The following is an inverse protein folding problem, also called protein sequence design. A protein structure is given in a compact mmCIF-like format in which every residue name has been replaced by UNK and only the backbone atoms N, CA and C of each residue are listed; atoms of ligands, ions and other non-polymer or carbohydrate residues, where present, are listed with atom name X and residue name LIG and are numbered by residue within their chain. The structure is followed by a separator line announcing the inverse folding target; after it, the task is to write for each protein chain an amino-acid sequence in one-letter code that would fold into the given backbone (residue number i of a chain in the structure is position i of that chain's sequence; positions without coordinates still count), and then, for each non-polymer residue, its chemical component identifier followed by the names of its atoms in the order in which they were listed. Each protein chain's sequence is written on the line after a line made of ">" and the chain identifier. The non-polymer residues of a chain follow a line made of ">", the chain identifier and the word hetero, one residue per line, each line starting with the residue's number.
data_IF_361620596281
#
_entry.id   IF_361620596281
#
_cell.length_a   1.000
_cell.length_b   1.000
_cell.length_c   1.000
_cell.angle_alpha   90.00
_cell.angle_beta   90.00
_cell.angle_gamma   90.00
#
_symmetry.space_group_name_H-M   'P 1'
#
loop_
_entity.id
_entity.type
_entity.pdbx_description
1 polymer ?
#
# COMPACT_ATOMS: atom_id res chain seq x y z
N UNK A 1 -26.72 -51.45 10.21
CA UNK A 1 -25.70 -51.41 9.60
C UNK A 1 -24.86 -51.53 10.23
N UNK A 2 -23.96 -52.84 10.07
CA UNK A 2 -22.62 -52.31 10.85
C UNK A 2 -21.37 -51.61 10.10
N UNK A 3 -20.54 -51.51 11.43
CA UNK A 3 -19.34 -50.14 10.74
C UNK A 3 -19.05 -51.00 9.33
N UNK A 4 -18.68 -49.70 8.92
CA UNK A 4 -18.03 -50.23 7.27
C UNK A 4 -18.72 -51.36 5.95
N UNK A 5 -20.24 -51.02 6.67
CA UNK A 5 -21.19 -51.49 5.56
C UNK A 5 -20.97 -50.82 4.21
N UNK A 6 -20.75 -50.01 4.26
CA UNK A 6 -21.19 -49.02 2.56
C UNK A 6 -19.43 -49.04 2.45
N UNK A 7 -18.89 -49.52 1.97
CA UNK A 7 -17.70 -49.02 1.08
C UNK A 7 -17.72 -47.73 0.00
N UNK A 8 -16.74 -48.06 -0.58
CA UNK A 8 -16.39 -46.88 -1.64
C UNK A 8 -17.32 -47.72 -3.14
N UNK A 9 -16.82 -48.56 -3.05
CA UNK A 9 -17.34 -49.99 -4.42
C UNK A 9 -19.15 -49.92 -4.36
N UNK A 10 -20.02 -49.80 -2.95
CA UNK A 10 -21.03 -50.12 -2.86
C UNK A 10 -21.64 -48.69 -3.07
N UNK A 11 -21.36 -47.90 -3.58
CA UNK A 11 -21.52 -46.10 -4.09
C UNK A 11 -21.10 -46.34 -5.65
N UNK A 12 -22.24 -45.70 -6.32
CA UNK A 12 -22.21 -45.88 -7.46
C UNK A 12 -21.29 -44.57 -8.13
N UNK A 13 -20.35 -44.10 -9.17
CA UNK A 13 -19.89 -43.28 -9.19
C UNK A 13 -21.26 -42.17 -9.76
N UNK A 14 -21.19 -40.86 -9.28
CA UNK A 14 -22.43 -39.66 -9.02
C UNK A 14 -23.47 -40.12 -8.60
N UNK A 15 -23.81 -41.05 -7.47
CA UNK A 15 -24.80 -41.37 -7.48
C UNK A 15 -24.81 -40.32 -5.46
N UNK A 16 -23.73 -39.55 -5.64
CA UNK A 16 -24.26 -38.71 -4.45
C UNK A 16 -23.99 -37.14 -5.00
N UNK A 17 -25.22 -36.52 -5.11
CA UNK A 17 -25.26 -35.19 -5.68
C UNK A 17 -25.87 -34.10 -4.16
N UNK A 18 -25.77 -32.75 -4.64
CA UNK A 18 -25.83 -31.95 -3.94
C UNK A 18 -27.23 -32.14 -2.49
N UNK A 19 -28.20 -32.77 -3.36
CA UNK A 19 -29.15 -32.90 -2.69
C UNK A 19 -28.97 -34.02 -2.05
N UNK A 20 -28.34 -34.85 -1.94
CA UNK A 20 -28.00 -36.07 -0.49
C UNK A 20 -27.05 -35.31 0.47
N UNK A 21 -26.75 -34.17 0.36
CA UNK A 21 -25.80 -33.64 1.54
C UNK A 21 -26.72 -32.71 2.45
N UNK A 22 -27.18 -32.90 3.65
CA UNK A 22 -27.38 -32.05 4.26
C UNK A 22 -27.26 -30.80 4.75
N UNK A 23 -27.81 -29.67 5.02
CA UNK A 23 -26.54 -28.64 5.07
C UNK A 23 -26.12 -28.57 6.43
N UNK A 24 -26.76 -29.49 7.26
CA UNK A 24 -25.82 -29.90 8.76
C UNK A 24 -24.63 -30.44 8.54
N UNK A 25 -24.53 -30.88 7.29
CA UNK A 25 -23.03 -31.09 6.81
C UNK A 25 -21.95 -30.39 7.37
N UNK A 26 -22.29 -28.91 7.23
CA UNK A 26 -21.93 -27.79 7.68
C UNK A 26 -22.05 -26.89 8.61
N UNK A 27 -23.39 -26.39 8.75
CA UNK A 27 -23.49 -25.52 9.74
C UNK A 27 -23.45 -26.42 10.94
N UNK A 28 -23.44 -27.91 10.75
CA UNK A 28 -23.66 -28.88 12.53
C UNK A 28 -22.21 -28.68 12.36
N UNK A 29 -21.30 -28.34 12.18
CA UNK A 29 -19.92 -28.19 12.66
C UNK A 29 -19.21 -27.08 13.49
N UNK A 30 -18.39 -27.61 14.20
CA UNK A 30 -17.93 -26.18 14.84
C UNK A 30 -16.87 -25.36 14.42
N UNK A 31 -17.57 -23.85 14.57
CA UNK A 31 -17.25 -22.87 13.75
C UNK A 31 -15.11 -23.11 13.74
N UNK A 32 -14.50 -22.75 13.10
CA UNK A 32 -13.11 -22.66 13.13
C UNK A 32 -12.87 -21.27 13.30
N UNK A 33 -12.23 -20.42 13.33
CA UNK A 33 -12.21 -19.23 14.20
C UNK A 33 -10.53 -18.47 13.70
N UNK A 34 -9.89 -19.53 13.76
CA UNK A 34 -7.90 -19.45 13.67
C UNK A 34 -7.97 -20.26 12.62
N UNK A 35 -8.53 -20.14 11.10
CA UNK A 35 -7.70 -20.24 9.91
C UNK A 35 -6.21 -20.50 9.66
N UNK A 36 -5.49 -21.40 9.08
CA UNK A 36 -4.21 -21.45 9.27
C UNK A 36 -3.94 -21.47 7.52
N UNK A 37 -2.62 -21.12 6.96
CA UNK A 37 -2.52 -20.72 5.69
C UNK A 37 -2.58 -22.25 5.17
N UNK A 38 -2.08 -23.37 5.59
CA UNK A 38 -2.52 -24.90 4.93
C UNK A 38 -3.75 -25.45 5.31
N UNK A 39 -4.54 -24.56 6.00
CA UNK A 39 -6.06 -25.44 6.12
C UNK A 39 -6.69 -25.36 4.51
N UNK A 40 -7.52 -26.29 4.42
CA UNK A 40 -7.69 -26.98 3.08
C UNK A 40 -9.39 -26.59 2.82
N UNK A 41 -9.71 -25.82 1.32
CA UNK A 41 -11.02 -25.34 0.85
C UNK A 41 -11.61 -26.41 0.16
N UNK A 42 -12.49 -26.79 -0.32
CA UNK A 42 -12.90 -27.87 -1.17
C UNK A 42 -13.22 -26.77 -2.12
N UNK A 43 -13.04 -26.95 -3.50
CA UNK A 43 -13.73 -25.69 -4.99
C UNK A 43 -13.98 -26.91 -6.00
N UNK A 44 -14.97 -26.21 -7.15
CA UNK A 44 -15.25 -27.12 -8.08
C UNK A 44 -14.38 -26.42 -9.11
N UNK A 45 -13.53 -27.27 -9.47
CA UNK A 45 -12.80 -26.94 -10.97
C UNK A 45 -13.39 -26.53 -11.82
N UNK A 46 -13.79 -25.21 -12.45
CA UNK A 46 -14.22 -25.31 -13.75
C UNK A 46 -13.78 -25.50 -14.84
N UNK A 47 -12.06 -25.09 -15.08
CA UNK A 47 -11.33 -25.46 -16.04
C UNK A 47 -10.90 -27.00 -16.18
N UNK A 48 -11.18 -27.77 -15.12
CA UNK A 48 -11.05 -29.58 -15.05
C UNK A 48 -12.47 -29.96 -15.37
N UNK A 49 -13.27 -29.32 -15.53
CA UNK A 49 -14.75 -29.71 -16.56
C UNK A 49 -15.35 -30.07 -14.88
N UNK A 50 -15.69 -29.05 -14.04
CA UNK A 50 -15.64 -29.11 -12.49
C UNK A 50 -15.18 -30.55 -11.70
N UNK A 51 -14.36 -31.22 -11.83
CA UNK A 51 -13.77 -31.69 -10.59
C UNK A 51 -13.56 -31.27 -9.71
N UNK A 52 -13.52 -31.70 -8.49
CA UNK A 52 -13.74 -31.94 -7.42
C UNK A 52 -12.04 -31.55 -6.94
N UNK A 53 -11.56 -30.78 -6.32
CA UNK A 53 -10.71 -29.92 -5.75
C UNK A 53 -10.47 -29.40 -4.28
N UNK A 54 -8.92 -29.70 -4.15
CA UNK A 54 -8.29 -28.96 -2.94
C UNK A 54 -7.94 -27.21 -3.15
N UNK A 55 -7.91 -26.76 -2.06
CA UNK A 55 -7.35 -25.43 -2.35
C UNK A 55 -7.00 -24.92 -0.40
N UNK A 56 -5.87 -24.82 -0.79
CA UNK A 56 -5.02 -23.73 0.59
C UNK A 56 -5.95 -22.85 0.98
N UNK A 57 -6.06 -22.43 2.28
CA UNK A 57 -6.22 -20.82 2.43
C UNK A 57 -5.39 -19.66 2.00
N UNK A 58 -3.96 -20.15 2.09
CA UNK A 58 -3.52 -19.30 1.43
C UNK A 58 -3.22 -18.95 -0.02
N UNK A 59 -3.54 -19.90 -0.62
CA UNK A 59 -3.67 -19.59 -2.20
C UNK A 59 -5.58 -18.73 -2.63
N UNK A 60 -6.13 -19.57 -1.61
CA UNK A 60 -7.55 -18.79 -1.52
C UNK A 60 -7.17 -17.26 -1.65
N UNK A 61 -6.59 -16.94 -0.70
CA UNK A 61 -6.41 -15.45 -0.37
C UNK A 61 -5.62 -14.50 -0.99
N UNK A 62 -4.09 -15.60 -1.46
CA UNK A 62 -3.72 -14.92 -3.10
C UNK A 62 -4.24 -14.37 -3.87
N UNK A 63 -5.24 -15.46 -4.24
CA UNK A 63 -6.44 -15.08 -5.35
C UNK A 63 -7.33 -14.16 -5.22
N UNK A 64 -7.23 -13.71 -4.18
CA UNK A 64 -8.86 -12.99 -3.50
C UNK A 64 -8.86 -11.38 -3.77
N UNK A 65 -8.31 -11.29 -4.95
CA UNK A 65 -8.30 -9.79 -5.28
C UNK A 65 -6.69 -8.90 -4.97
N UNK A 66 -6.02 -8.15 -6.57
CA UNK A 66 -4.56 -7.27 -6.79
C UNK A 66 -5.39 -6.17 -5.35
N UNK A 67 -4.28 -5.72 -4.90
CA UNK A 67 -4.78 -3.85 -4.63
C UNK A 67 -5.04 -4.03 -2.85
N UNK A 68 -4.18 -5.37 -2.09
CA UNK A 68 -4.64 -5.08 -1.05
C UNK A 68 -3.32 -4.19 -0.49
N UNK A 69 -3.55 -3.23 1.23
CA UNK A 69 -2.73 -3.06 1.26
C UNK A 69 -2.25 -3.79 2.59
N UNK A 70 -0.52 -3.89 1.87
CA UNK A 70 0.20 -4.90 2.68
C UNK A 70 0.95 -4.71 4.10
N UNK A 71 1.92 -3.32 3.78
CA UNK A 71 2.03 -2.55 5.01
C UNK A 71 1.76 -0.90 5.18
N UNK A 72 1.80 -0.44 6.23
CA UNK A 72 1.28 1.11 6.23
C UNK A 72 2.75 1.56 6.93
N UNK A 73 3.58 2.30 6.51
CA UNK A 73 4.35 3.36 7.29
C UNK A 73 4.48 5.10 7.18
N UNK A 74 4.53 5.28 8.90
CA UNK A 74 4.70 7.08 8.74
C UNK A 74 5.87 7.31 9.00
N UNK A 75 5.49 8.70 8.76
CA UNK A 75 6.81 10.06 9.76
C UNK A 75 5.83 11.32 9.81
N UNK A 76 6.57 11.86 10.74
CA UNK A 76 5.84 13.48 10.83
C UNK A 76 7.22 14.62 11.51
N UNK A 77 6.96 15.84 10.94
CA UNK A 77 7.54 16.33 11.39
C UNK A 77 6.97 18.15 11.91
N UNK A 78 7.13 18.34 12.62
CA UNK A 78 6.44 19.64 13.13
C UNK A 78 7.57 21.15 13.00
N UNK A 79 8.77 20.59 12.93
CA UNK A 79 10.03 21.62 12.96
C UNK A 79 9.72 22.24 11.85
N UNK A 80 10.37 23.48 11.86
CA UNK A 80 10.24 24.82 10.75
C UNK A 80 11.55 24.03 10.35
N UNK A 81 11.75 24.26 9.01
CA UNK A 81 12.82 23.63 8.28
C UNK A 81 12.87 24.69 7.04
N UNK A 82 14.34 25.72 6.04
CA UNK A 82 14.29 26.32 5.87
C UNK A 82 15.42 26.47 4.99
N UNK A 83 15.21 26.52 3.36
CA UNK A 83 16.33 26.65 2.42
C UNK A 83 15.99 27.54 1.65
N UNK A 84 17.71 28.36 0.83
CA UNK A 84 17.54 28.96 -0.21
C UNK A 84 17.97 28.41 -1.43
N UNK A 85 18.42 26.62 -1.40
CA UNK A 85 18.65 26.45 -2.45
C UNK A 85 18.08 26.30 -3.63
N UNK A 86 17.81 26.65 -4.88
CA UNK A 86 17.69 26.37 -6.02
C UNK A 86 17.39 25.60 -6.67
N UNK A 87 18.43 24.06 -6.48
CA UNK A 87 17.68 22.74 -6.75
C UNK A 87 16.97 21.78 -5.30
N UNK A 88 16.65 20.97 -5.50
CA UNK A 88 15.63 20.00 -4.85
C UNK A 88 16.46 19.60 -3.57
N UNK A 89 16.37 19.52 -2.42
CA UNK A 89 16.96 19.51 -1.20
C UNK A 89 16.27 18.53 -0.26
N UNK A 90 16.83 18.13 0.30
CA UNK A 90 15.48 17.13 1.67
C UNK A 90 15.20 18.66 2.26
N UNK A 91 13.81 18.29 2.30
CA UNK A 91 12.94 19.06 2.88
C UNK A 91 12.89 19.24 4.53
N UNK A 92 12.80 18.05 4.82
CA UNK A 92 12.92 17.58 6.30
C UNK A 92 13.31 15.70 5.88
N UNK A 93 14.76 15.68 7.37
CA UNK A 93 15.35 13.77 7.59
C UNK A 93 14.36 13.44 8.52
N UNK A 94 13.18 14.33 9.08
CA UNK A 94 11.85 13.63 9.47
C UNK A 94 10.97 12.73 8.77
N UNK A 95 10.58 14.11 7.67
CA UNK A 95 9.95 13.06 6.55
C UNK A 95 10.30 12.37 5.53
N UNK A 96 10.51 11.61 6.11
CA UNK A 96 11.51 10.11 5.30
C UNK A 96 11.17 9.00 6.13
N UNK A 97 10.55 8.11 4.98
CA UNK A 97 10.16 6.60 5.42
C UNK A 97 11.10 5.65 4.37
N UNK A 98 11.23 4.66 4.94
CA UNK A 98 12.08 3.36 4.21
C UNK A 98 10.86 2.38 4.15
N UNK A 99 10.91 1.91 3.10
CA UNK A 99 9.98 1.01 2.79
C UNK A 99 10.48 -0.26 2.34
N UNK A 100 10.30 -1.50 2.25
CA UNK A 100 10.71 -2.70 1.63
C UNK A 100 9.48 -3.75 1.12
N UNK A 101 9.52 -3.35 -0.36
CA UNK A 101 8.07 -3.98 -0.49
C UNK A 101 8.69 -5.47 -0.60
N UNK A 102 7.37 -6.08 -0.73
CA UNK A 102 7.41 -7.47 -0.45
C UNK A 102 7.74 -8.13 -2.10
N UNK A 103 7.33 -7.63 -2.97
CA UNK A 103 7.83 -8.47 -4.38
C UNK A 103 7.65 -7.20 -5.45
N UNK A 104 8.55 -7.13 -6.66
CA UNK A 104 8.75 -6.21 -7.36
C UNK A 104 7.75 -5.82 -8.32
N UNK A 105 6.54 -6.45 -8.30
CA UNK A 105 5.10 -5.95 -8.86
C UNK A 105 4.36 -5.08 -7.96
N UNK A 106 4.74 -4.97 -6.53
CA UNK A 106 4.34 -4.22 -5.61
C UNK A 106 4.14 -2.87 -6.42
N UNK A 107 3.27 -2.12 -5.50
CA UNK A 107 3.24 -0.70 -5.79
C UNK A 107 3.27 -0.04 -4.74
N UNK A 108 3.39 1.10 -4.79
CA UNK A 108 3.89 2.24 -3.24
C UNK A 108 2.82 3.36 -3.42
N UNK A 109 2.08 3.59 -2.54
CA UNK A 109 1.11 4.61 -2.51
C UNK A 109 1.53 6.02 -1.57
N UNK A 110 2.11 6.55 -1.96
CA UNK A 110 3.00 7.61 -1.09
C UNK A 110 1.54 8.81 -0.85
N UNK A 111 1.43 9.54 -0.01
CA UNK A 111 0.38 10.78 0.69
C UNK A 111 1.61 11.48 1.73
N UNK A 112 1.63 12.52 1.40
CA UNK A 112 2.36 13.50 1.77
C UNK A 112 1.20 14.48 2.26
N UNK A 113 1.09 14.80 3.59
CA UNK A 113 0.21 15.94 4.22
C UNK A 113 1.07 17.20 4.87
N UNK A 114 0.64 18.36 3.87
CA UNK A 114 1.90 19.56 3.94
C UNK A 114 1.18 20.38 5.02
N UNK A 115 1.39 20.47 6.21
CA UNK A 115 0.78 21.41 7.80
C UNK A 115 0.39 23.15 7.00
N UNK A 116 1.72 23.40 6.69
CA UNK A 116 2.79 24.65 6.71
C UNK A 116 3.82 24.77 5.82
N UNK A 117 3.83 25.52 4.24
CA UNK A 117 4.57 26.15 4.19
C UNK A 117 4.73 27.62 3.47
N UNK A 118 5.56 28.08 3.85
CA UNK A 118 6.22 29.17 3.51
C UNK A 118 7.10 29.62 2.46
N UNK A 119 6.74 31.03 2.29
CA UNK A 119 8.30 31.12 1.02
C UNK A 119 8.20 33.26 1.41
N UNK A 120 9.39 33.71 1.39
CA UNK A 120 9.52 35.34 1.67
C UNK A 120 9.70 36.11 0.31
N UNK A 121 9.85 35.49 -0.96
CA UNK A 121 10.36 35.88 -2.11
C UNK A 121 10.41 34.39 -3.22
N UNK A 122 10.17 34.64 -4.78
CA UNK A 122 10.10 34.11 -5.86
C UNK A 122 9.07 32.73 -5.65
N UNK A 123 9.42 31.70 -6.24
CA UNK A 123 8.37 30.60 -5.81
C UNK A 123 8.95 29.68 -4.97
N UNK A 124 8.57 28.78 -4.13
CA UNK A 124 8.35 27.51 -3.42
C UNK A 124 7.88 26.47 -4.43
N UNK A 125 8.89 25.12 -4.68
CA UNK A 125 8.22 24.33 -5.28
C UNK A 125 8.52 23.12 -3.99
N UNK A 126 7.74 21.91 -3.68
CA UNK A 126 7.39 20.64 -3.01
C UNK A 126 7.14 19.60 -3.98
N UNK A 127 7.65 18.49 -3.40
CA UNK A 127 7.72 17.12 -4.14
C UNK A 127 8.21 16.09 -3.52
N UNK A 128 7.59 15.17 -3.95
CA UNK A 128 8.37 13.70 -3.70
C UNK A 128 9.60 13.11 -3.92
N UNK A 129 10.00 12.52 -3.69
CA UNK A 129 11.53 11.36 -4.12
C UNK A 129 11.47 9.96 -3.93
N UNK A 130 11.57 9.16 -4.28
CA UNK A 130 12.06 7.94 -4.49
C UNK A 130 13.64 8.07 -4.53
N UNK A 131 14.32 7.92 -3.33
CA UNK A 131 16.17 7.58 -3.41
C UNK A 131 16.63 9.21 -4.25
N UNK A 132 17.09 9.23 -5.12
CA UNK A 132 17.19 10.31 -5.66
C UNK A 132 16.38 10.51 -6.82
N UNK A 133 15.46 9.74 -7.71
CA UNK A 133 14.48 9.81 -8.70
C UNK A 133 13.38 10.95 -8.23
N UNK A 134 13.05 11.92 -8.45
CA UNK A 134 12.09 12.86 -8.46
C UNK A 134 10.60 12.52 -8.88
N UNK A 135 9.95 12.03 -8.46
CA UNK A 135 8.50 11.84 -8.88
C UNK A 135 7.54 12.78 -9.12
N UNK A 136 7.66 14.04 -9.24
CA UNK A 136 6.85 14.89 -9.55
C UNK A 136 7.73 15.80 -11.43
N UNK A 137 7.13 17.01 -11.45
CA UNK A 137 8.21 17.94 -12.23
C UNK A 137 9.42 18.23 -11.76
N UNK A 138 10.50 18.05 -12.82
CA UNK A 138 11.81 18.20 -12.61
C UNK A 138 12.34 19.64 -11.98
N UNK A 139 11.86 20.27 -12.55
CA UNK A 139 11.86 21.91 -11.82
C UNK A 139 10.35 22.71 -10.77
N UNK A 140 9.35 22.42 -11.35
CA UNK A 140 8.12 22.61 -10.80
C UNK A 140 7.75 21.87 -9.31
N UNK A 141 8.12 20.59 -9.25
CA UNK A 141 7.79 19.50 -8.41
C UNK A 141 6.26 19.02 -8.60
N UNK A 142 5.44 18.72 -7.77
CA UNK A 142 3.89 18.38 -7.51
C UNK A 142 3.22 19.62 -6.54
N UNK A 143 4.12 20.51 -5.91
CA UNK A 143 3.31 21.81 -5.46
C UNK A 143 4.02 23.21 -5.78
N UNK A 144 3.69 23.97 -5.80
CA UNK A 144 3.80 25.57 -6.34
C UNK A 144 3.40 26.62 -5.29
N UNK A 145 4.25 27.13 -4.41
CA UNK A 145 3.26 28.19 -3.79
C UNK A 145 4.00 29.96 -4.48
N UNK A 146 3.35 30.67 -4.80
CA UNK A 146 3.68 31.76 -5.50
C UNK A 146 3.62 32.93 -4.90
N UNK A 147 3.08 32.93 -3.76
CA UNK A 147 2.31 34.31 -2.79
C UNK A 147 3.00 34.30 -1.87
N UNK A 148 3.80 36.24 -1.49
CA UNK A 148 5.04 35.92 -0.26
C UNK A 148 4.07 36.27 0.77
N UNK A 149 4.72 35.31 1.91
CA UNK A 149 4.48 35.38 2.98
C UNK A 149 2.79 34.84 3.62
N UNK A 150 2.27 34.17 2.60
CA UNK A 150 0.92 33.39 2.68
C UNK A 150 1.67 32.03 3.10
N UNK A 151 1.16 31.68 4.41
CA UNK A 151 0.93 30.03 4.56
C UNK A 151 0.09 29.30 3.99
N UNK A 152 0.71 28.08 3.04
CA UNK A 152 -0.30 26.89 2.54
C UNK A 152 -0.16 25.99 3.08
N UNK A 153 -1.32 25.16 3.12
CA UNK A 153 -1.55 23.91 3.24
C UNK A 153 -1.88 22.81 2.37
N UNK A 154 -1.23 21.57 1.54
CA UNK A 154 -1.64 21.12 0.43
C UNK A 154 -1.35 19.56 0.84
N UNK A 155 -1.64 18.62 -0.08
CA UNK A 155 -1.55 17.35 -0.39
C UNK A 155 -0.41 16.90 -1.66
N UNK A 156 0.38 16.40 -1.24
CA UNK A 156 1.10 15.11 -2.66
C UNK A 156 0.42 13.62 -2.62
N UNK A 157 0.06 13.13 -3.96
CA UNK A 157 -0.30 11.78 -3.93
C UNK A 157 0.58 11.64 -5.37
N UNK A 158 1.11 10.13 -4.76
CA UNK A 158 1.29 9.49 -6.26
C UNK A 158 1.67 7.83 -5.85
N UNK A 159 1.12 6.65 -6.52
CA UNK A 159 1.63 5.71 -6.65
C UNK A 159 2.68 5.31 -7.94
N UNK A 160 3.70 5.23 -6.82
CA UNK A 160 5.05 4.84 -7.93
C UNK A 160 5.42 3.44 -7.88
N UNK A 161 6.16 2.59 -8.97
CA UNK A 161 6.38 1.33 -9.08
C UNK A 161 8.34 1.30 -8.94
N UNK A 162 8.31 1.09 -7.66
CA UNK A 162 9.72 0.53 -7.72
C UNK A 162 10.33 -0.54 -7.97
N UNK A 163 9.59 -1.65 -8.76
CA UNK A 163 9.97 -2.72 -8.76
C UNK A 163 11.52 -3.32 -8.44
N UNK A 164 11.40 -2.93 -6.87
CA UNK A 164 12.52 -3.97 -6.36
C UNK A 164 11.71 -4.66 -4.79
N UNK A 165 12.83 -5.15 -4.27
CA UNK A 165 12.45 -5.65 -3.16
C UNK A 165 13.30 -5.57 -1.89
N UNK A 166 14.31 -4.33 -2.30
CA UNK A 166 15.22 -3.63 -1.72
C UNK A 166 14.69 -2.52 -0.76
N UNK A 167 15.20 -2.24 0.75
CA UNK A 167 14.69 -0.88 1.05
C UNK A 167 14.78 -0.03 0.08
N UNK A 168 14.04 1.16 0.01
CA UNK A 168 13.56 1.94 -0.48
C UNK A 168 12.84 3.00 0.50
N UNK A 169 14.19 4.23 -0.29
CA UNK A 169 13.80 5.53 0.86
C UNK A 169 12.78 6.74 0.38
N UNK A 170 11.51 7.20 0.69
CA UNK A 170 10.60 8.28 -0.09
C UNK A 170 10.58 9.36 0.80
N UNK A 171 10.69 10.90 0.26
CA UNK A 171 10.93 11.71 1.12
C UNK A 171 10.55 12.71 0.36
N UNK A 172 9.93 13.51 1.60
CA UNK A 172 9.53 15.10 0.97
C UNK A 172 10.58 16.34 0.77
N UNK A 173 11.23 16.71 -0.52
CA UNK A 173 12.21 17.69 -1.16
C UNK A 173 11.35 19.01 -1.57
N UNK A 174 12.54 20.32 -1.06
CA UNK A 174 11.49 21.62 -1.32
C UNK A 174 13.12 22.16 -2.10
N UNK A 175 12.74 23.47 -3.02
CA UNK A 175 13.55 23.76 -3.68
C UNK A 175 12.94 25.60 -3.58
N UNK A 176 13.71 26.37 -3.66
CA UNK A 176 13.15 27.73 -4.08
C UNK A 176 13.77 28.09 -5.40
N UNK A 177 13.13 28.99 -6.08
CA UNK A 177 13.10 28.98 -7.76
C UNK A 177 14.12 30.57 -7.73
N UNK A 178 13.75 31.33 -6.66
CA UNK A 178 14.82 32.68 -6.92
C UNK A 178 15.45 32.35 -6.07
N UNK A 179 15.87 31.38 -4.64
CA UNK A 179 17.18 31.32 -3.95
C UNK A 179 16.45 32.13 -3.02
N UNK A 180 15.22 32.90 -2.95
CA UNK A 180 15.01 33.34 -1.27
C UNK A 180 14.31 32.43 -0.49
N UNK A 181 14.26 32.89 1.19
CA UNK A 181 14.23 31.98 1.82
C UNK A 181 12.58 31.47 1.47
N UNK A 182 12.49 29.91 1.78
CA UNK A 182 11.36 28.84 1.78
C UNK A 182 11.50 28.05 3.17
N UNK A 183 10.09 28.04 3.55
CA UNK A 183 9.92 27.23 4.97
C UNK A 183 8.50 25.93 4.54
N UNK A 184 9.24 25.08 5.07
CA UNK A 184 8.55 23.55 5.81
C UNK A 184 8.16 24.03 6.89
N UNK A 185 7.16 23.17 7.22
CA UNK A 185 6.66 23.59 8.63
C UNK A 185 6.18 24.67 9.18
N UNK A 186 5.78 25.45 8.39
CA UNK A 186 5.67 27.27 8.94
C UNK A 186 5.21 27.33 10.33
N UNK A 187 6.31 28.33 10.99
CA UNK A 187 5.21 28.21 12.62
C UNK A 187 4.72 27.19 13.42
N UNK A 188 5.62 25.83 12.94
CA UNK A 188 5.75 24.59 13.92
C UNK A 188 4.32 23.68 13.17
N UNK A 189 3.77 23.89 12.35
CA UNK A 189 2.49 23.45 12.17
C UNK A 189 2.93 22.23 11.46
N UNK A 190 2.49 20.31 11.80
CA UNK A 190 2.57 19.56 11.97
C UNK A 190 2.56 19.18 10.26
N UNK A 191 3.51 18.37 9.30
CA UNK A 191 3.07 17.58 8.08
C UNK A 191 3.38 16.31 8.16
N UNK A 192 3.20 15.21 7.43
CA UNK A 192 3.06 13.64 7.75
C UNK A 192 3.42 13.72 6.50
N UNK A 193 4.21 12.24 6.20
CA UNK A 193 3.99 11.23 5.01
C UNK A 193 3.32 10.15 5.81
N UNK A 194 2.91 9.04 4.29
CA UNK A 194 2.27 7.80 5.00
C UNK A 194 3.05 7.42 3.31
N UNK A 195 3.50 5.96 3.62
CA UNK A 195 3.59 5.57 2.55
C UNK A 195 3.00 3.84 2.75
N UNK A 196 1.95 3.71 1.78
CA UNK A 196 1.66 2.14 1.91
C UNK A 196 1.87 1.35 0.66
N UNK A 197 2.20 -0.12 0.44
CA UNK A 197 2.57 -0.99 -0.29
C UNK A 197 1.11 -1.49 -0.66
N UNK A 198 1.15 -1.39 -1.76
CA UNK A 198 -0.22 -2.10 -2.28
C UNK A 198 0.08 -3.16 -3.34
N UNK A 199 -0.35 -4.43 -2.80
CA UNK A 199 0.06 -5.75 -3.70
C UNK A 199 -0.86 -5.77 -4.98
N UNK A 200 0.16 -6.34 -5.55
CA UNK A 200 -0.67 -6.70 -7.21
C UNK A 200 -1.18 -8.00 -7.20
#
# INVERSE_FOLDING_TARGET
>A
IVDDAVTSAKIADDAISDEHLDPTAITGQTAETSVADDDLVLVSDTSASAALKKMTVSNLVANAGGGKILQVLTASDSTERTTTSTSFVTGSTTLTVDITPSATSSKIFVIASIGGYKKDGGAMHLTIYRGSTNLGHNDRGMINGDANNVRYSSAMTVLDSPSTTSSTTYQVRMRSEGGDTIRLNADGVESNIVVMEVGA
#
